data_IF_758784537818
#
_entry.id   IF_758784537818
#
_cell.length_a   1.000
_cell.length_b   1.000
_cell.length_c   1.000
_cell.angle_alpha   90.00
_cell.angle_beta   90.00
_cell.angle_gamma   90.00
#
_symmetry.space_group_name_H-M   'P 1'
#
loop_
_entity.id
_entity.type
_entity.pdbx_description
1 polymer ?
#
# COMPACT_ATOMS: atom_id res chain seq x y z
N UNK A 1 0.49 29.59 -0.20
CA UNK A 1 1.10 29.08 -0.12
C UNK A 1 1.44 27.74 0.35
N UNK A 2 1.01 26.69 0.53
CA UNK A 2 1.18 24.92 0.88
C UNK A 2 2.95 24.96 1.46
N UNK A 3 2.93 25.01 2.88
CA UNK A 3 4.64 24.96 3.24
C UNK A 3 4.29 23.17 3.37
N UNK A 4 4.89 22.70 2.46
CA UNK A 4 5.27 21.05 2.03
C UNK A 4 5.99 20.81 3.03
N UNK A 5 5.87 20.40 4.32
CA UNK A 5 7.15 19.78 5.60
C UNK A 5 7.12 18.69 5.09
N UNK A 6 8.46 18.06 4.64
CA UNK A 6 8.02 16.61 4.79
C UNK A 6 7.88 15.52 5.97
N UNK A 7 7.13 14.73 5.93
CA UNK A 7 6.64 13.93 7.09
C UNK A 7 8.28 13.11 7.22
N UNK A 8 9.30 13.00 7.86
CA UNK A 8 10.03 11.61 8.51
C UNK A 8 9.72 10.51 9.12
N UNK A 9 10.05 9.56 8.43
CA UNK A 9 9.67 8.37 9.14
C UNK A 9 10.82 7.70 9.82
N UNK A 10 11.08 7.17 10.81
CA UNK A 10 12.33 6.03 10.73
C UNK A 10 11.65 4.76 11.85
N UNK A 11 11.55 3.87 10.99
CA UNK A 11 11.14 2.39 11.08
C UNK A 11 12.39 1.63 11.25
N UNK A 12 12.67 0.95 12.82
CA UNK A 12 13.56 -0.17 13.09
C UNK A 12 12.86 -2.13 12.77
N UNK A 13 13.69 -2.68 12.59
CA UNK A 13 12.78 -3.79 13.26
C UNK A 13 14.38 -4.76 13.50
N UNK A 14 14.05 -6.41 13.96
CA UNK A 14 14.92 -6.99 14.19
C UNK A 14 14.11 -8.37 14.17
N UNK A 15 15.15 -9.36 13.66
CA UNK A 15 15.00 -10.55 12.88
C UNK A 15 14.22 -11.76 14.44
N UNK A 16 13.05 -12.09 14.31
CA UNK A 16 13.00 -13.06 15.12
C UNK A 16 13.00 -14.15 14.67
N UNK A 17 12.76 -14.56 13.51
CA UNK A 17 12.83 -15.94 12.44
C UNK A 17 13.03 -15.86 11.16
N UNK A 18 13.36 -16.63 10.78
CA UNK A 18 13.65 -17.03 9.09
C UNK A 18 12.65 -15.91 8.13
N UNK A 19 11.33 -15.81 8.84
CA UNK A 19 10.31 -15.73 8.05
C UNK A 19 9.62 -14.85 9.31
N UNK A 20 9.53 -14.12 10.65
CA UNK A 20 9.29 -13.41 11.42
C UNK A 20 10.31 -11.98 11.79
N UNK A 21 9.48 -10.90 11.50
CA UNK A 21 10.50 -9.85 11.58
C UNK A 21 9.57 -9.10 12.62
N UNK A 22 10.21 -8.50 13.55
CA UNK A 22 9.44 -7.35 14.88
C UNK A 22 10.03 -6.49 14.44
N UNK A 23 8.99 -5.31 13.82
CA UNK A 23 9.07 -3.67 13.41
C UNK A 23 8.83 -2.79 14.86
N UNK A 24 9.35 -1.87 14.64
CA UNK A 24 9.27 -0.92 16.13
C UNK A 24 9.32 0.62 14.77
N UNK A 25 7.88 1.10 15.48
CA UNK A 25 8.04 2.57 14.83
C UNK A 25 7.51 3.73 15.87
N UNK A 26 7.22 5.04 15.59
CA UNK A 26 7.01 5.86 16.26
C UNK A 26 5.59 5.55 16.98
N UNK A 27 5.05 5.02 16.68
CA UNK A 27 3.19 5.13 16.64
C UNK A 27 3.23 3.03 17.50
N UNK A 28 4.09 2.55 17.42
CA UNK A 28 3.86 1.17 18.26
C UNK A 28 4.85 0.22 16.99
N UNK A 29 4.96 -1.07 17.76
CA UNK A 29 5.15 -2.54 17.33
C UNK A 29 4.15 -3.70 16.93
N UNK A 30 4.72 -4.03 15.62
CA UNK A 30 3.90 -4.97 14.95
C UNK A 30 5.57 -6.36 14.82
N UNK A 31 4.76 -7.31 14.80
CA UNK A 31 5.38 -8.41 13.52
C UNK A 31 5.00 -8.86 12.64
N UNK A 32 5.38 -8.92 11.36
CA UNK A 32 5.46 -9.02 10.32
C UNK A 32 6.05 -10.88 9.80
N UNK A 33 4.74 -11.86 8.73
CA UNK A 33 4.97 -12.76 9.06
C UNK A 33 4.85 -13.56 9.88
N UNK A 34 3.89 -13.03 10.76
CA UNK A 34 2.87 -13.92 11.71
C UNK A 34 1.58 -14.63 11.12
N UNK A 35 1.01 -13.25 11.03
CA UNK A 35 -0.98 -13.34 10.98
C UNK A 35 -1.16 -12.69 9.54
N UNK A 36 0.00 -12.03 8.66
CA UNK A 36 0.14 -12.09 7.63
C UNK A 36 1.58 -12.04 7.07
N UNK A 37 2.06 -12.54 5.76
CA UNK A 37 3.04 -11.89 5.10
C UNK A 37 3.91 -10.89 4.95
N UNK A 38 4.87 -10.70 4.63
CA UNK A 38 5.48 -9.13 4.27
C UNK A 38 4.71 -9.21 2.58
N UNK A 39 4.15 -9.52 1.48
CA UNK A 39 3.64 -9.55 0.60
C UNK A 39 2.22 -8.65 0.88
N UNK A 40 1.60 -10.20 1.47
CA UNK A 40 -0.02 -9.38 2.27
C UNK A 40 0.08 -8.37 3.19
N UNK A 41 0.99 -7.87 4.13
CA UNK A 41 1.25 -6.54 4.47
C UNK A 41 1.52 -5.64 3.90
N UNK A 42 2.04 -5.35 2.58
CA UNK A 42 2.52 -4.52 1.88
C UNK A 42 0.95 -4.27 0.89
N UNK A 43 0.55 -5.19 0.50
CA UNK A 43 -0.80 -5.43 -0.20
C UNK A 43 -2.29 -4.57 0.90
N UNK A 44 -1.99 -5.40 1.82
CA UNK A 44 -2.91 -4.48 3.22
C UNK A 44 -2.89 -3.07 3.31
N UNK A 45 -1.32 -2.77 3.18
CA UNK A 45 -0.90 -1.11 3.35
C UNK A 45 -1.14 -0.09 2.35
N UNK A 46 -1.56 -0.83 0.61
CA UNK A 46 -1.76 -0.42 -0.31
C UNK A 46 -3.35 0.08 -0.17
N UNK A 47 -4.14 -1.16 0.45
CA UNK A 47 -5.46 -0.62 0.68
C UNK A 47 -6.25 -0.12 1.46
N UNK A 48 -5.57 0.07 2.75
CA UNK A 48 -5.63 0.79 3.87
C UNK A 48 -5.41 2.28 3.44
N UNK A 49 -4.34 3.04 2.56
CA UNK A 49 -3.77 3.53 1.58
C UNK A 49 -4.90 4.49 1.39
N UNK A 50 -5.12 3.89 -0.09
CA UNK A 50 -6.49 3.80 -1.00
C UNK A 50 -7.85 4.25 -0.25
N UNK A 51 -7.93 3.33 0.65
CA UNK A 51 -9.48 3.74 1.72
C UNK A 51 -8.64 5.16 2.13
N UNK A 52 -8.33 5.48 2.79
CA UNK A 52 -7.38 6.70 3.33
C UNK A 52 -7.71 7.80 2.77
N UNK A 53 -7.23 7.59 1.35
CA UNK A 53 -7.38 8.78 1.20
C UNK A 53 -8.47 8.63 0.28
N UNK A 54 -9.74 8.02 -0.30
CA UNK A 54 -11.04 7.81 -1.03
C UNK A 54 -11.80 8.54 0.03
N UNK A 55 -11.42 8.27 1.59
CA UNK A 55 -12.51 8.99 2.16
C UNK A 55 -12.18 10.47 2.20
N UNK A 56 -10.66 10.83 2.17
CA UNK A 56 -10.36 12.23 2.33
C UNK A 56 -10.98 12.99 1.36
N UNK A 57 -10.58 11.87 0.31
CA UNK A 57 -11.37 12.79 -1.48
C UNK A 57 -12.60 13.21 -1.65
N UNK A 58 -13.65 12.47 -1.02
CA UNK A 58 -14.76 11.83 -0.82
C UNK A 58 -15.24 13.12 -0.43
N UNK A 59 -15.13 13.31 1.10
CA UNK A 59 -14.77 14.73 1.74
C UNK A 59 -14.74 15.80 1.40
N UNK A 60 -13.48 16.34 0.47
CA UNK A 60 -13.29 17.29 -0.08
C UNK A 60 -14.30 17.71 -1.39
N UNK A 61 -14.78 16.77 -2.02
CA UNK A 61 -15.91 17.13 -2.88
C UNK A 61 -17.51 16.99 -2.49
N UNK A 62 -17.23 16.52 -1.41
CA UNK A 62 -18.79 16.76 -0.52
C UNK A 62 -19.89 15.48 -1.39
N UNK A 63 -19.28 14.27 -1.33
CA UNK A 63 -19.16 13.15 -1.65
C UNK A 63 -19.78 12.22 -0.61
N UNK A 64 -21.06 11.92 -0.22
CA UNK A 64 -21.08 10.80 0.74
C UNK A 64 -21.07 9.78 0.62
N UNK A 65 -20.05 8.84 1.41
CA UNK A 65 -19.20 7.68 0.94
C UNK A 65 -20.64 6.66 2.14
N UNK A 66 -21.86 5.91 1.75
CA UNK A 66 -22.26 4.89 3.00
C UNK A 66 -21.13 3.79 3.43
N UNK A 67 -20.66 3.25 1.95
CA UNK A 67 -19.85 2.16 2.47
C UNK A 67 -18.72 1.99 1.04
N UNK A 68 -17.84 1.31 1.26
CA UNK A 68 -16.33 1.26 0.75
C UNK A 68 -15.60 -0.19 0.88
N UNK A 69 -16.05 -1.28 -0.41
CA UNK A 69 -14.74 -2.24 0.14
C UNK A 69 -13.93 -2.17 -1.41
N UNK A 70 -12.35 -2.64 -0.54
CA UNK A 70 -11.74 -2.89 -1.59
C UNK A 70 -11.30 -3.93 -1.78
N UNK A 71 -10.78 -4.53 -2.82
CA UNK A 71 -10.05 -5.92 -3.05
C UNK A 71 -9.06 -5.71 -3.92
N UNK A 72 -7.60 -6.24 -4.00
CA UNK A 72 -6.33 -6.37 -5.04
C UNK A 72 -6.52 -7.57 -5.03
N UNK A 73 -5.93 -7.80 -6.31
CA UNK A 73 -5.50 -9.19 -7.03
C UNK A 73 -3.66 -8.87 -7.64
N UNK A 74 -3.24 -9.70 -7.49
CA UNK A 74 -1.50 -9.70 -8.13
C UNK A 74 -0.79 -11.04 -7.94
N UNK A 75 0.34 -11.26 -8.67
CA UNK A 75 0.41 -12.58 -8.56
C UNK A 75 2.57 -12.60 -8.23
N UNK A 76 2.57 -13.13 -7.65
CA UNK A 76 4.67 -13.42 -7.47
C UNK A 76 4.91 -14.90 -7.64
N UNK A 77 6.29 -14.36 -8.72
CA UNK A 77 6.68 -15.92 -8.84
C UNK A 77 7.60 -15.71 -7.71
N UNK A 78 7.71 -16.44 -6.72
CA UNK A 78 8.45 -16.90 -5.74
C UNK A 78 10.04 -17.59 -6.65
N UNK A 79 10.51 -18.37 -7.26
CA UNK A 79 11.43 -18.68 -8.37
C UNK A 79 12.81 -18.18 -7.89
N UNK A 80 13.22 -16.81 -8.14
CA UNK A 80 13.85 -16.16 -7.83
C UNK A 80 14.23 -15.81 -6.38
N UNK A 81 13.36 -15.75 -5.52
CA UNK A 81 13.45 -15.76 -3.81
C UNK A 81 13.94 -17.37 -3.86
N UNK A 82 13.74 -18.32 -4.05
CA UNK A 82 13.72 -19.53 -3.76
C UNK A 82 15.68 -19.77 -4.40
N UNK A 83 15.92 -18.83 -4.72
CA UNK A 83 17.56 -18.78 -5.59
C UNK A 83 17.63 -20.08 -6.82
N UNK A 84 15.93 -20.08 -7.76
CA UNK A 84 15.48 -20.51 -9.01
C UNK A 84 15.94 -19.72 -9.96
N UNK A 85 16.29 -20.32 -11.34
CA UNK A 85 16.14 -19.37 -12.45
C UNK A 85 14.84 -19.01 -12.86
N UNK A 86 14.84 -17.91 -12.87
CA UNK A 86 13.35 -17.35 -13.24
C UNK A 86 13.65 -15.99 -14.45
N UNK A 87 13.09 -15.69 -15.85
CA UNK A 87 13.04 -14.75 -16.20
C UNK A 87 12.37 -13.70 -15.55
N UNK A 88 11.19 -14.02 -14.58
CA UNK A 88 10.74 -12.80 -13.98
C UNK A 88 11.10 -12.52 -12.76
N UNK A 89 10.91 -11.00 -12.53
CA UNK A 89 11.62 -10.06 -11.69
C UNK A 89 10.66 -10.96 -10.49
N UNK A 90 11.47 -11.16 -8.41
CA UNK A 90 11.10 -11.49 -7.85
C UNK A 90 9.74 -10.73 -7.26
N UNK A 91 9.72 -9.91 -7.41
CA UNK A 91 8.33 -8.79 -6.71
C UNK A 91 6.97 -9.22 -7.44
N UNK A 92 6.22 -8.42 -7.18
CA UNK A 92 4.69 -8.31 -8.09
C UNK A 92 4.58 -8.64 -9.67
N UNK A 93 3.85 -8.90 -10.41
CA UNK A 93 4.03 -8.40 -11.77
C UNK A 93 3.09 -7.24 -12.13
N UNK A 94 1.92 -7.39 -11.57
CA UNK A 94 0.47 -6.54 -11.62
C UNK A 94 -0.10 -6.38 -10.70
N UNK A 95 -0.62 -5.50 -10.77
CA UNK A 95 -2.15 -5.24 -9.39
C UNK A 95 -3.16 -4.74 -9.74
N UNK A 96 -4.15 -5.38 -9.45
CA UNK A 96 -5.60 -4.66 -10.06
C UNK A 96 -6.53 -4.68 -8.69
N UNK A 97 -6.67 -3.38 -8.44
CA UNK A 97 -7.41 -3.06 -7.29
C UNK A 97 -9.02 -2.54 -7.52
N UNK A 98 -9.98 -3.41 -7.24
CA UNK A 98 -11.21 -3.31 -7.47
C UNK A 98 -11.95 -2.57 -6.05
N UNK A 99 -12.53 -1.28 -6.22
CA UNK A 99 -13.19 -0.65 -5.25
C UNK A 99 -14.83 -0.79 -5.61
N UNK A 100 -15.77 -0.76 -4.96
CA UNK A 100 -17.32 -1.44 -4.52
C UNK A 100 -17.66 -0.30 -3.51
N UNK A 101 -18.45 0.78 -4.26
CA UNK A 101 -18.87 2.40 -3.43
C UNK A 101 -20.62 2.44 -3.54
N UNK A 102 -20.70 2.16 -2.58
CA UNK A 102 -22.07 3.03 -2.14
C UNK A 102 -22.17 4.49 -1.71
N UNK A 103 -22.89 5.55 -2.44
CA UNK A 103 -23.21 6.68 -2.14
C UNK A 103 -24.70 7.26 -2.36
N UNK A 104 -24.87 8.14 -1.54
CA UNK A 104 -26.25 8.65 -1.36
C UNK A 104 -26.56 9.05 -2.42
N UNK A 105 -26.17 9.44 -3.19
CA UNK A 105 -26.19 11.10 -4.17
C UNK A 105 -25.24 10.57 -5.35
N UNK A 106 -25.84 11.46 -6.25
CA UNK A 106 -25.28 11.20 -8.22
C UNK A 106 -24.16 11.67 -8.21
N UNK A 107 -22.97 11.41 -7.75
CA UNK A 107 -21.62 11.89 -7.52
C UNK A 107 -20.76 11.69 -8.81
N UNK A 108 -20.32 12.40 -9.22
CA UNK A 108 -19.28 12.00 -10.23
C UNK A 108 -17.95 11.23 -9.55
N UNK A 109 -17.99 9.97 -9.33
CA UNK A 109 -17.32 9.02 -8.87
C UNK A 109 -16.33 8.48 -10.36
N UNK A 110 -16.19 9.04 -10.80
CA UNK A 110 -14.46 8.77 -11.80
C UNK A 110 -14.00 9.99 -11.85
N UNK A 111 -14.78 10.95 -11.48
CA UNK A 111 -13.58 12.41 -11.25
C UNK A 111 -12.85 11.96 -9.97
N UNK A 112 -13.78 11.22 -8.87
CA UNK A 112 -13.16 10.93 -7.73
C UNK A 112 -12.32 10.22 -7.36
N UNK A 113 -12.17 8.60 -8.53
CA UNK A 113 -11.59 7.86 -8.40
C UNK A 113 -10.06 8.19 -9.00
N UNK A 114 -10.38 8.98 -10.36
CA UNK A 114 -9.13 10.05 -10.53
C UNK A 114 -8.54 10.82 -9.38
N UNK A 115 -8.82 11.46 -8.69
CA UNK A 115 -8.50 11.84 -7.59
C UNK A 115 -7.29 11.69 -6.18
N UNK A 116 -8.19 10.11 -6.91
CA UNK A 116 -7.74 9.06 -4.98
C UNK A 116 -6.14 8.70 -5.57
N UNK A 117 -6.20 7.77 -7.14
CA UNK A 117 -5.29 7.41 -7.50
C UNK A 117 -3.76 8.77 -7.54
N UNK A 118 -4.53 9.98 -8.18
CA UNK A 118 -3.59 11.10 -8.21
C UNK A 118 -3.02 11.17 -6.70
N UNK A 119 -3.20 10.95 -5.33
CA UNK A 119 -3.37 11.60 -4.01
C UNK A 119 -2.89 10.39 -2.84
N UNK A 120 -3.16 9.08 -3.38
CA UNK A 120 -2.69 7.97 -2.60
C UNK A 120 -0.81 7.85 -2.19
N UNK A 121 -0.26 8.32 -1.43
CA UNK A 121 1.33 7.80 -1.61
C UNK A 121 1.27 6.96 -1.55
N UNK A 122 1.06 5.53 -0.83
CA UNK A 122 1.70 4.38 -1.02
C UNK A 122 0.60 3.85 -2.66
N UNK A 123 -0.17 3.98 -3.08
CA UNK A 123 -0.24 3.91 -4.81
C UNK A 123 1.03 4.34 -5.49
N UNK A 124 1.72 5.86 -5.31
CA UNK A 124 2.61 6.33 -5.90
C UNK A 124 3.95 5.23 -5.66
N UNK A 125 3.86 4.92 -4.40
CA UNK A 125 5.34 4.23 -4.81
C UNK A 125 5.44 3.12 -5.19
N UNK A 126 4.27 2.63 -5.48
CA UNK A 126 3.82 1.05 -6.24
C UNK A 126 4.00 1.28 -7.82
N UNK A 127 3.38 2.06 -8.28
CA UNK A 127 3.35 2.57 -9.77
C UNK A 127 4.81 3.32 -10.00
N UNK A 128 5.32 3.64 -9.29
CA UNK A 128 7.06 4.40 -9.44
C UNK A 128 7.94 3.80 -8.90
N UNK A 129 9.26 3.75 -9.22
CA UNK A 129 10.28 3.45 -9.42
C UNK A 129 10.93 4.34 -7.77
N UNK A 130 10.74 3.73 -6.54
CA UNK A 130 11.71 4.43 -5.29
C UNK A 130 12.91 3.65 -4.60
N UNK A 131 13.83 3.92 -4.98
CA UNK A 131 15.12 3.39 -4.73
C UNK A 131 15.22 3.20 -3.24
N UNK A 132 15.42 1.92 -3.46
CA UNK A 132 16.17 1.04 -2.16
C UNK A 132 17.78 0.70 -2.13
N UNK A 133 18.29 0.95 -1.01
CA UNK A 133 19.59 0.85 -1.39
C UNK A 133 19.86 0.21 0.14
N UNK A 134 20.63 -1.06 0.14
CA UNK A 134 21.06 -2.20 1.21
C UNK A 134 22.65 -1.87 1.48
N UNK A 135 22.91 -1.82 2.92
CA UNK A 135 24.49 -2.02 2.82
C UNK A 135 24.21 -2.53 4.36
N UNK A 136 25.77 -3.00 4.62
CA UNK A 136 26.45 -3.65 6.07
C UNK A 136 27.64 -2.75 6.75
N UNK A 137 27.11 -2.73 8.02
CA UNK A 137 27.82 -2.44 9.04
C UNK A 137 29.30 -3.38 9.37
#
# INVERSE_FOLDING_TARGET
MSNSKLTHYEVSATRRSPQRTEVTTEDGEFVVGHDVNPVEYLLGSLLACINSTATMVARDMEIDIESLEATIEGDVNYATYLGKTSEDRPGLRGLDVTLSVETASDADLDAWLSAVEERCPVSDNVTNETHVGLTLE
#
